data_IF_683471681614
#
_entry.id   IF_683471681614
#
_cell.length_a   1.000
_cell.length_b   1.000
_cell.length_c   1.000
_cell.angle_alpha   90.00
_cell.angle_beta   90.00
_cell.angle_gamma   90.00
#
_symmetry.space_group_name_H-M   'P 1'
#
loop_
_entity.id
_entity.type
_entity.pdbx_description
1 polymer ?
#
# COMPACT_ATOMS: atom_id res chain seq x y z
N UNK A 1 -22.55 -38.76 -38.22
CA UNK A 1 -21.59 -39.69 -37.95
C UNK A 1 -20.38 -38.40 -38.35
N UNK A 2 -19.64 -38.29 -37.78
CA UNK A 2 -18.20 -38.05 -38.12
C UNK A 2 -17.84 -36.51 -39.14
N UNK A 3 -17.20 -35.87 -38.76
CA UNK A 3 -15.82 -35.20 -38.48
C UNK A 3 -15.61 -34.53 -39.86
N UNK A 4 -14.67 -33.66 -39.98
CA UNK A 4 -13.83 -33.11 -38.86
C UNK A 4 -13.55 -31.80 -39.46
N UNK A 5 -12.52 -31.30 -38.33
CA UNK A 5 -12.87 -30.10 -37.76
C UNK A 5 -11.00 -29.52 -38.71
N UNK A 6 -10.66 -28.30 -39.24
CA UNK A 6 -9.35 -27.24 -39.06
C UNK A 6 -8.63 -26.77 -40.40
N UNK A 7 -7.97 -25.79 -40.49
CA UNK A 7 -7.20 -25.18 -39.77
C UNK A 7 -7.31 -23.24 -40.37
N UNK A 8 -7.27 -23.01 -39.64
CA UNK A 8 -7.06 -21.22 -39.81
C UNK A 8 -5.73 -20.91 -40.77
N UNK A 9 -6.01 -19.99 -41.60
CA UNK A 9 -4.74 -19.46 -42.18
C UNK A 9 -4.89 -17.25 -41.90
N UNK A 10 -4.10 -17.14 -41.69
CA UNK A 10 -3.98 -15.78 -40.68
C UNK A 10 -2.96 -15.09 -41.64
N UNK A 11 -2.87 -14.16 -42.03
CA UNK A 11 -2.09 -12.68 -41.91
C UNK A 11 -2.70 -11.85 -43.12
N UNK A 12 -2.89 -10.03 -43.30
CA UNK A 12 -2.28 -9.58 -42.20
C UNK A 12 -2.64 -8.12 -43.15
N UNK A 13 -3.01 -7.02 -41.93
CA UNK A 13 -2.67 -5.29 -42.16
C UNK A 13 -3.98 -5.21 -42.94
N UNK A 14 -4.13 -3.79 -42.86
CA UNK A 14 -3.82 -2.19 -42.24
C UNK A 14 -4.85 -1.74 -42.01
N UNK A 15 -5.15 -1.37 -41.03
CA UNK A 15 -5.76 -0.08 -40.43
C UNK A 15 -5.26 0.70 -39.01
N UNK A 16 -4.89 1.77 -39.66
CA UNK A 16 -4.24 2.52 -38.66
C UNK A 16 -5.18 3.37 -37.91
N UNK A 17 -5.79 3.30 -36.67
CA UNK A 17 -5.90 3.75 -35.61
C UNK A 17 -4.96 4.52 -34.67
N UNK A 18 -4.50 5.95 -34.50
CA UNK A 18 -3.68 6.61 -33.67
C UNK A 18 -5.15 6.64 -32.14
N UNK A 19 -4.15 6.35 -31.03
CA UNK A 19 -4.63 6.54 -29.73
C UNK A 19 -5.11 5.05 -29.24
N UNK A 20 -4.28 4.91 -27.91
CA UNK A 20 -3.85 6.18 -27.08
C UNK A 20 -2.76 5.41 -26.10
N UNK A 21 -2.12 6.70 -25.86
CA UNK A 21 -1.27 6.80 -24.80
C UNK A 21 -1.79 6.14 -23.35
N UNK A 22 -1.14 5.06 -23.19
CA UNK A 22 -1.50 4.39 -21.94
C UNK A 22 -0.24 5.15 -20.76
N UNK A 23 -0.77 5.80 -20.33
CA UNK A 23 0.09 6.28 -18.95
C UNK A 23 0.23 5.53 -18.30
N UNK A 24 1.37 6.00 -17.66
CA UNK A 24 2.79 5.25 -17.00
C UNK A 24 2.21 4.46 -16.12
N UNK A 25 2.65 3.24 -16.08
CA UNK A 25 2.52 2.03 -15.31
C UNK A 25 2.74 2.62 -13.65
N UNK A 26 1.91 2.84 -13.10
CA UNK A 26 1.91 2.95 -11.83
C UNK A 26 2.00 1.12 -11.59
N UNK A 27 3.16 0.54 -11.05
CA UNK A 27 2.98 -1.04 -10.93
C UNK A 27 2.20 -0.72 -9.37
N UNK A 28 0.98 -0.93 -8.90
CA UNK A 28 0.32 -0.82 -7.82
C UNK A 28 1.14 -1.68 -6.48
N UNK A 29 1.88 -1.56 -5.81
CA UNK A 29 2.33 -2.16 -4.73
C UNK A 29 1.45 -3.57 -4.36
N UNK A 30 1.46 -4.73 -4.45
CA UNK A 30 0.53 -5.58 -3.83
C UNK A 30 0.71 -5.54 -2.58
N UNK A 31 -0.14 -5.78 -1.40
CA UNK A 31 -0.44 -5.75 -0.37
C UNK A 31 1.14 -6.86 0.10
N UNK A 32 2.08 -6.81 1.08
CA UNK A 32 2.44 -7.56 1.67
C UNK A 32 1.49 -8.01 3.02
N UNK A 33 1.49 -9.42 3.18
CA UNK A 33 0.86 -9.87 4.33
C UNK A 33 1.48 -10.68 5.30
N UNK A 34 1.80 -9.74 6.72
CA UNK A 34 2.55 -9.61 8.09
C UNK A 34 1.65 -10.57 9.10
N UNK A 35 0.67 -11.29 9.04
CA UNK A 35 0.43 -12.42 9.89
C UNK A 35 -1.26 -11.99 10.61
N UNK A 36 -1.32 -11.85 11.69
CA UNK A 36 -2.70 -11.77 12.02
C UNK A 36 -2.24 -10.89 13.43
N UNK A 37 -3.15 -9.26 13.56
CA UNK A 37 -3.48 -8.59 15.19
C UNK A 37 -3.68 -9.69 16.31
N UNK A 38 -3.95 -8.67 17.00
CA UNK A 38 -4.33 -9.65 18.15
C UNK A 38 -6.02 -9.77 17.84
N UNK A 39 -6.42 -9.02 17.92
CA UNK A 39 -7.86 -9.18 16.95
C UNK A 39 -8.18 -10.65 16.17
N UNK A 40 -7.21 -11.18 15.82
CA UNK A 40 -7.25 -12.35 15.08
C UNK A 40 -7.31 -12.30 13.39
N UNK A 41 -7.29 -10.71 13.21
CA UNK A 41 -7.83 -10.34 11.73
C UNK A 41 -6.24 -10.68 11.13
N UNK A 42 -6.41 -10.50 9.50
CA UNK A 42 -5.37 -10.70 9.01
C UNK A 42 -4.73 -9.39 8.66
N UNK A 43 -3.27 -8.90 8.95
CA UNK A 43 -3.10 -7.47 8.53
C UNK A 43 -1.91 -7.39 7.18
N UNK A 44 -1.88 -6.16 6.34
CA UNK A 44 -1.51 -6.17 5.07
C UNK A 44 -0.83 -5.06 5.81
N UNK A 45 0.40 -5.31 4.82
CA UNK A 45 1.67 -4.14 4.60
C UNK A 45 1.46 -3.36 3.69
N UNK A 46 0.09 -1.96 2.95
CA UNK A 46 0.65 -1.40 1.84
C UNK A 46 1.83 -0.67 1.29
N UNK A 47 2.38 -0.02 1.86
CA UNK A 47 3.46 0.82 1.88
C UNK A 47 4.09 1.86 2.54
N UNK A 48 5.13 2.68 2.34
CA UNK A 48 5.60 3.79 2.61
C UNK A 48 5.07 5.25 1.88
N UNK A 49 4.29 6.17 2.38
CA UNK A 49 4.24 7.37 1.43
C UNK A 49 4.36 8.49 2.06
N UNK A 50 5.59 9.36 1.64
CA UNK A 50 5.48 10.57 1.41
C UNK A 50 4.76 11.82 1.34
N UNK A 51 3.48 11.71 2.08
CA UNK A 51 1.84 12.40 1.84
C UNK A 51 2.42 14.55 2.08
N UNK A 52 2.94 14.91 1.29
CA UNK A 52 2.46 15.99 1.19
C UNK A 52 1.06 16.41 0.20
N UNK A 53 -0.12 16.60 0.59
CA UNK A 53 -1.23 17.39 -0.39
C UNK A 53 -2.57 16.31 -0.17
N UNK A 54 -2.69 15.74 0.77
CA UNK A 54 -4.12 14.56 1.27
C UNK A 54 -4.66 15.35 2.18
N UNK A 55 -4.67 16.19 2.97
CA UNK A 55 -5.06 16.94 3.55
C UNK A 55 -5.13 19.00 3.68
N UNK A 56 -5.94 19.24 4.55
CA UNK A 56 -6.67 20.38 4.47
C UNK A 56 -5.16 21.72 4.55
N UNK A 57 -5.35 22.18 3.89
CA UNK A 57 -3.57 23.44 3.65
C UNK A 57 -2.67 23.38 5.16
N UNK A 58 -3.65 23.05 6.32
CA UNK A 58 -2.64 23.65 7.74
C UNK A 58 -1.77 22.84 7.98
N UNK A 59 -2.06 21.32 7.25
CA UNK A 59 -1.11 20.48 7.44
C UNK A 59 0.08 20.43 6.67
N UNK A 60 1.20 20.89 7.36
CA UNK A 60 2.28 20.46 6.66
C UNK A 60 2.30 19.15 6.13
N UNK A 61 3.36 19.09 4.69
CA UNK A 61 3.73 17.69 4.81
C UNK A 61 4.02 16.92 6.06
N UNK A 62 3.74 15.80 5.99
CA UNK A 62 4.61 15.13 7.12
C UNK A 62 6.07 15.30 7.34
N UNK A 63 7.01 15.71 8.26
CA UNK A 63 8.41 15.30 7.67
C UNK A 63 8.71 13.96 8.08
N UNK A 64 7.68 13.19 8.80
CA UNK A 64 8.26 11.71 8.84
C UNK A 64 7.34 11.53 7.84
N UNK A 65 8.04 10.30 7.02
CA UNK A 65 6.91 9.53 6.45
C UNK A 65 5.95 8.45 6.71
N UNK A 66 4.49 8.12 6.21
CA UNK A 66 3.78 7.52 6.75
C UNK A 66 3.23 6.40 6.02
N UNK A 67 3.39 5.43 6.88
CA UNK A 67 3.03 3.89 6.78
C UNK A 67 1.47 3.51 5.94
N UNK A 68 1.03 2.44 5.96
CA UNK A 68 -0.37 2.40 5.12
C UNK A 68 -0.10 0.96 5.48
N UNK A 69 -1.10 0.40 5.85
CA UNK A 69 -1.44 -0.63 6.35
C UNK A 69 -3.00 -1.17 6.32
N UNK A 70 -3.20 -2.63 6.62
CA UNK A 70 -4.68 -2.49 7.10
C UNK A 70 -4.92 -3.67 8.51
N UNK A 71 -5.49 -3.84 8.82
CA UNK A 71 -6.54 -4.53 9.87
C UNK A 71 -7.72 -5.15 9.23
N UNK A 72 -7.85 -6.39 8.58
CA UNK A 72 -9.05 -7.21 8.83
C UNK A 72 -9.35 -6.26 7.03
N UNK A 73 -10.14 -5.62 7.13
CA UNK A 73 -10.92 -4.75 6.36
C UNK A 73 -10.74 -3.18 6.30
N UNK A 74 -10.25 -2.52 7.80
CA UNK A 74 -9.90 -1.01 7.88
C UNK A 74 -8.64 -0.71 7.95
N UNK A 75 -8.08 0.11 6.67
CA UNK A 75 -7.43 0.90 6.48
C UNK A 75 -6.82 1.56 7.38
N UNK A 76 -5.45 1.67 7.53
CA UNK A 76 -4.39 2.42 8.71
C UNK A 76 -3.78 3.11 8.38
N UNK A 77 -3.44 4.18 8.46
CA UNK A 77 -2.48 4.84 8.34
C UNK A 77 -1.75 5.19 9.86
N UNK A 78 -0.43 5.38 9.13
CA UNK A 78 0.62 5.95 10.75
C UNK A 78 1.95 6.13 10.83
N UNK A 79 1.81 6.88 11.77
CA UNK A 79 3.27 7.86 12.24
C UNK A 79 4.22 6.79 12.65
N UNK A 80 5.49 6.30 12.05
CA UNK A 80 6.08 5.11 13.10
C UNK A 80 7.54 6.53 13.57
N UNK A 81 7.59 6.41 14.97
CA UNK A 81 8.98 6.96 15.52
C UNK A 81 10.01 5.38 15.88
N UNK A 82 10.44 5.38 14.72
CA UNK A 82 11.72 4.27 14.48
C UNK A 82 12.59 4.17 16.17
N UNK A 83 12.59 5.34 16.28
CA UNK A 83 13.59 5.66 17.76
C UNK A 83 13.17 4.73 18.89
N UNK A 84 11.54 5.15 18.69
CA UNK A 84 11.19 4.74 19.97
C UNK A 84 10.17 3.36 19.99
N UNK A 85 10.48 2.69 18.53
CA UNK A 85 9.79 1.59 18.38
C UNK A 85 8.16 1.22 18.64
N UNK A 86 7.28 2.99 18.67
CA UNK A 86 5.98 2.90 18.84
C UNK A 86 5.26 3.68 17.39
N UNK A 87 3.98 3.49 17.25
CA UNK A 87 3.76 4.49 16.38
C UNK A 87 3.04 5.65 16.79
N UNK A 88 3.63 6.97 16.73
CA UNK A 88 3.53 8.16 16.95
C UNK A 88 2.16 8.56 17.19
N UNK A 89 1.52 8.20 15.77
CA UNK A 89 -0.12 8.55 15.46
C UNK A 89 -0.34 7.31 14.58
N UNK A 90 -1.68 6.97 15.00
CA UNK A 90 -2.75 6.09 14.16
C UNK A 90 -3.94 6.71 13.74
N UNK A 91 -4.01 6.50 11.93
CA UNK A 91 -5.63 6.97 11.53
C UNK A 91 -6.10 6.24 10.87
N UNK A 92 -7.51 6.15 10.90
CA UNK A 92 -8.03 5.37 10.19
C UNK A 92 -9.08 6.12 10.13
N UNK A 93 -9.45 5.51 8.98
CA UNK A 93 -10.75 6.23 7.88
C UNK A 93 -10.59 8.21 8.15
N UNK A 94 -9.21 8.87 7.88
CA UNK A 94 -9.03 10.25 7.67
C UNK A 94 -8.84 10.41 9.34
N UNK A 95 -9.39 9.65 10.22
CA UNK A 95 -8.96 10.13 11.70
C UNK A 95 -8.33 9.52 12.63
N UNK A 96 -7.70 10.54 13.69
CA UNK A 96 -7.10 10.27 14.88
C UNK A 96 -7.49 9.44 15.72
N UNK A 97 -7.32 8.02 15.62
CA UNK A 97 -7.23 7.17 16.76
C UNK A 97 -6.78 7.30 17.79
N UNK A 98 -5.28 6.94 18.10
CA UNK A 98 -4.42 7.42 19.12
C UNK A 98 -3.32 7.92 18.26
N UNK A 99 -2.44 8.09 19.78
CA UNK A 99 -0.97 8.73 20.08
C UNK A 99 0.03 7.87 20.79
N UNK A 100 1.54 8.06 20.04
CA UNK A 100 2.62 6.46 20.61
C UNK A 100 1.91 5.13 21.12
N UNK A 101 1.06 4.46 20.13
CA UNK A 101 1.04 3.30 20.14
C UNK A 101 2.13 2.01 20.41
N UNK A 102 2.17 0.87 20.89
CA UNK A 102 2.94 0.36 21.29
C UNK A 102 2.65 -0.97 20.24
N UNK A 103 3.28 -1.71 19.21
CA UNK A 103 2.59 -2.55 18.81
C UNK A 103 1.91 -3.47 19.45
N UNK A 104 0.43 -3.54 19.44
CA UNK A 104 -0.53 -4.62 19.78
C UNK A 104 -0.32 -6.34 19.28
N UNK A 105 0.67 -6.37 18.72
CA UNK A 105 1.03 -7.84 17.91
C UNK A 105 1.57 -8.09 17.13
N UNK A 106 2.47 -9.86 17.01
CA UNK A 106 4.00 -9.40 15.87
C UNK A 106 4.08 -8.99 14.59
N UNK A 107 2.26 -9.35 14.07
CA UNK A 107 2.10 -8.96 12.92
C UNK A 107 2.18 -7.07 12.76
N UNK A 108 1.49 -6.63 13.51
CA UNK A 108 1.51 -5.09 13.75
C UNK A 108 3.31 -4.43 14.08
N UNK A 109 4.06 -5.30 15.06
CA UNK A 109 5.02 -5.06 15.24
C UNK A 109 6.03 -4.99 13.84
N UNK A 110 5.62 -6.31 12.81
CA UNK A 110 6.70 -6.47 11.61
C UNK A 110 5.93 -5.27 10.77
N UNK A 111 4.77 -4.59 10.80
CA UNK A 111 4.20 -3.22 10.01
C UNK A 111 5.36 -1.89 10.25
N UNK A 112 5.70 -2.20 11.66
CA UNK A 112 6.82 -0.82 12.40
C UNK A 112 8.00 -1.17 11.68
N UNK A 113 8.32 -2.65 11.84
CA UNK A 113 9.76 -2.80 11.68
C UNK A 113 10.18 -2.51 9.65
N UNK A 114 8.83 -3.06 8.79
CA UNK A 114 9.51 -2.89 7.82
C UNK A 114 9.08 -1.50 7.01
N UNK A 115 8.31 -0.62 7.87
CA UNK A 115 7.95 0.83 7.09
C UNK A 115 9.51 1.51 7.53
N UNK A 116 9.98 1.53 8.86
CA UNK A 116 11.14 1.92 9.56
C UNK A 116 12.23 1.63 8.69
N UNK A 117 12.24 0.55 7.78
CA UNK A 117 13.44 0.16 7.10
C UNK A 117 13.07 0.57 5.52
N UNK A 118 12.15 1.02 5.22
CA UNK A 118 11.59 1.78 3.94
C UNK A 118 11.92 3.02 3.73
N UNK A 119 11.71 3.40 5.27
CA UNK A 119 11.99 5.08 5.59
C UNK A 119 13.50 5.23 5.56
N UNK A 120 14.39 4.59 5.64
CA UNK A 120 15.58 4.82 5.65
C UNK A 120 16.50 4.49 4.36
N UNK A 121 15.83 4.32 3.29
CA UNK A 121 16.16 3.84 2.34
C UNK A 121 16.10 5.09 1.32
N UNK A 122 15.16 6.30 1.85
CA UNK A 122 15.46 7.44 0.56
C UNK A 122 16.10 8.42 1.36
N UNK A 123 17.51 8.28 0.62
CA UNK A 123 18.07 9.74 0.13
C UNK A 123 18.07 10.96 0.37
#
# INVERSE_FOLDING_TARGET
>A
MTSSKSWIYTSFVTGAVAAVLAPSGAIAQMPVYMGKASTGEPVYYIGAKAQCGDLPRDHQCWQNPMISYTIGRDQVAAIPNCKQGVFAEIWVDGKLVTRNMKPASKAIQAVLETGCNSVKISP
#
